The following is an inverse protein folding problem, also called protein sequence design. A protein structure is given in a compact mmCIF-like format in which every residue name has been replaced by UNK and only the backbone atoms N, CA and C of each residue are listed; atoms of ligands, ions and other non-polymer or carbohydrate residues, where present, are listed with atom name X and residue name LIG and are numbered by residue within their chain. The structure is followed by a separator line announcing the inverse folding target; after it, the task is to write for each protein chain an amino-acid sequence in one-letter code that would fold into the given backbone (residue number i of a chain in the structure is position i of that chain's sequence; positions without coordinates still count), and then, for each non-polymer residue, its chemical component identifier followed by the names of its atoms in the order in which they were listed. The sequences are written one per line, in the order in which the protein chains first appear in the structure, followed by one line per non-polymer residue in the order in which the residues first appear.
data_IF_801426723233
#
_entry.id   IF_801426723233
#
_cell.length_a   1.000
_cell.length_b   1.000
_cell.length_c   1.000
_cell.angle_alpha   90.00
_cell.angle_beta   90.00
_cell.angle_gamma   90.00
#
_symmetry.space_group_name_H-M   'P 1'
#
loop_
_entity.id
_entity.type
_entity.pdbx_description
1 polymer ?
#
# COMPACT_ATOMS: atom_id res chain seq x y z
N UNK A 1 -7.18 15.61 -12.14
CA UNK A 1 -7.51 16.71 -11.40
C UNK A 1 -7.59 17.80 -12.49
N UNK A 2 -8.48 18.99 -11.72
CA UNK A 2 -8.74 20.09 -12.04
C UNK A 2 -7.92 21.25 -12.30
N UNK A 3 -8.20 21.80 -12.98
CA UNK A 3 -6.84 23.04 -13.95
C UNK A 3 -6.43 23.80 -12.78
N UNK A 4 -6.99 24.31 -11.83
CA UNK A 4 -6.71 25.55 -10.36
C UNK A 4 -6.04 24.51 -9.30
N UNK A 5 -5.51 23.28 -9.31
CA UNK A 5 -4.63 22.33 -8.96
C UNK A 5 -3.34 21.71 -9.43
N UNK A 6 -3.31 21.67 -10.92
CA UNK A 6 -2.13 21.29 -11.55
C UNK A 6 -1.06 21.90 -10.88
N UNK A 7 -1.04 23.32 -10.62
CA UNK A 7 0.26 24.00 -10.06
C UNK A 7 1.00 22.91 -8.74
N UNK A 8 0.32 22.23 -8.05
CA UNK A 8 0.54 21.28 -6.80
C UNK A 8 1.93 20.52 -7.24
N UNK A 9 2.08 19.81 -8.51
CA UNK A 9 2.87 19.29 -9.77
C UNK A 9 4.47 19.96 -8.92
N UNK A 10 3.97 21.62 -9.88
CA UNK A 10 5.57 22.21 -9.49
C UNK A 10 5.92 22.56 -8.10
N UNK A 11 5.53 22.43 -6.91
CA UNK A 11 5.27 22.91 -5.31
C UNK A 11 6.07 21.63 -4.58
N UNK A 12 6.48 22.16 -3.53
CA UNK A 12 7.29 21.01 -2.97
C UNK A 12 8.34 20.28 -2.47
N UNK A 13 8.50 20.30 -3.90
CA UNK A 13 10.40 20.18 -3.95
C UNK A 13 11.55 21.24 -2.74
N UNK A 14 12.02 19.84 -2.68
CA UNK A 14 12.94 20.25 -1.39
C UNK A 14 14.35 20.64 -1.67
N UNK A 15 15.03 20.51 -3.00
CA UNK A 15 15.95 20.68 -3.46
C UNK A 15 17.30 19.82 -2.56
N UNK A 16 16.81 19.10 -1.49
CA UNK A 16 17.72 18.36 -0.74
C UNK A 16 17.58 16.72 -0.82
N UNK A 17 18.97 16.70 -1.73
CA UNK A 17 19.71 15.26 -2.53
C UNK A 17 19.88 14.53 -1.51
N UNK A 18 18.85 14.18 -0.66
CA UNK A 18 18.75 13.60 0.59
C UNK A 18 18.45 12.08 0.15
N UNK A 19 18.45 11.45 -0.03
CA UNK A 19 18.27 9.50 -0.35
C UNK A 19 18.30 8.75 0.84
N UNK A 20 18.71 8.85 1.59
CA UNK A 20 19.24 8.18 3.22
C UNK A 20 19.65 9.55 3.82
N UNK A 21 19.48 9.03 5.55
CA UNK A 21 19.37 10.02 6.53
C UNK A 21 18.23 10.40 6.87
N UNK A 22 18.57 11.57 7.92
CA UNK A 22 16.99 12.29 8.49
C UNK A 22 17.00 13.21 7.37
N UNK A 23 15.62 13.54 7.45
CA UNK A 23 15.15 14.98 6.60
C UNK A 23 15.66 16.45 6.91
N UNK A 24 16.50 16.53 6.96
CA UNK A 24 17.04 18.18 8.01
C UNK A 24 15.87 19.25 7.61
N UNK A 25 14.76 19.05 6.78
CA UNK A 25 13.38 20.12 7.36
C UNK A 25 12.93 19.73 8.08
N UNK A 26 12.64 18.05 9.09
CA UNK A 26 12.45 17.91 9.83
C UNK A 26 12.22 18.55 11.64
N UNK A 27 11.64 19.26 12.07
CA UNK A 27 11.90 20.36 13.22
C UNK A 27 12.97 19.47 14.34
N UNK A 28 13.91 19.85 14.90
CA UNK A 28 14.76 18.98 15.74
C UNK A 28 15.34 17.32 15.15
N UNK A 29 15.23 17.35 14.15
CA UNK A 29 15.46 15.64 13.53
C UNK A 29 16.58 14.72 14.31
N UNK A 30 17.41 15.62 14.52
CA UNK A 30 18.97 14.77 15.28
C UNK A 30 18.04 14.99 17.22
N UNK A 31 17.16 15.64 17.56
CA UNK A 31 17.13 15.55 19.04
C UNK A 31 15.20 15.23 19.24
N UNK A 32 15.06 14.18 18.11
CA UNK A 32 13.44 13.95 18.79
C UNK A 32 13.00 13.60 19.99
N UNK A 33 12.12 14.16 20.54
CA UNK A 33 11.37 13.30 21.42
C UNK A 33 11.08 11.91 21.60
N UNK A 34 11.04 11.02 22.42
CA UNK A 34 10.43 9.60 22.57
C UNK A 34 9.33 9.50 21.78
N UNK A 35 8.41 8.92 20.60
CA UNK A 35 6.98 8.71 20.31
C UNK A 35 6.66 9.23 19.54
N UNK A 36 5.44 9.44 18.96
CA UNK A 36 5.22 10.12 17.65
C UNK A 36 5.16 11.43 17.68
N UNK A 37 5.84 12.49 16.39
CA UNK A 37 5.96 13.73 16.23
C UNK A 37 5.01 14.37 15.20
N UNK A 38 4.76 15.80 15.22
CA UNK A 38 3.95 16.20 14.42
C UNK A 38 5.15 16.49 13.04
N UNK A 39 5.10 16.08 11.54
CA UNK A 39 5.35 16.47 10.65
C UNK A 39 5.86 17.51 10.15
N UNK A 40 4.99 18.32 9.99
CA UNK A 40 4.72 19.53 9.10
C UNK A 40 5.35 20.39 10.18
N UNK A 41 6.35 21.38 9.57
CA UNK A 41 6.65 22.59 10.31
C UNK A 41 7.26 23.72 9.57
N UNK A 42 8.18 25.00 9.80
CA UNK A 42 8.62 25.70 8.79
C UNK A 42 9.46 25.77 8.23
N UNK A 43 10.09 24.42 8.18
CA UNK A 43 10.85 23.92 6.97
C UNK A 43 10.26 22.73 6.27
N UNK A 44 9.04 22.49 6.82
CA UNK A 44 8.45 21.27 6.18
C UNK A 44 6.84 21.11 6.40
N UNK A 45 6.69 22.15 5.27
CA UNK A 45 5.06 22.53 4.84
C UNK A 45 4.90 20.97 4.13
N UNK A 46 2.73 20.99 4.61
CA UNK A 46 2.53 19.92 4.35
C UNK A 46 2.12 19.81 2.81
N UNK A 47 2.22 20.61 1.95
CA UNK A 47 2.68 19.94 0.65
C UNK A 47 3.96 19.62 -0.14
N UNK A 48 4.96 19.36 1.07
CA UNK A 48 6.34 18.94 0.42
C UNK A 48 6.21 17.56 0.14
N UNK A 49 7.28 17.06 -0.68
CA UNK A 49 7.30 15.86 -1.14
C UNK A 49 8.29 15.27 0.31
N UNK A 50 8.20 14.17 1.05
CA UNK A 50 8.91 13.12 1.66
C UNK A 50 9.57 12.27 1.24
N UNK A 51 10.63 11.70 1.98
CA UNK A 51 10.73 10.71 1.94
C UNK A 51 9.87 9.38 1.86
N UNK A 52 10.34 8.01 1.24
CA UNK A 52 9.32 6.85 1.59
C UNK A 52 9.63 6.10 3.32
N UNK A 53 8.71 4.86 3.52
CA UNK A 53 9.07 4.45 4.99
C UNK A 53 9.49 2.90 4.70
N UNK A 54 10.01 2.23 5.29
CA UNK A 54 9.91 0.27 4.93
C UNK A 54 8.35 -0.17 5.33
N UNK A 55 7.64 -0.63 4.77
CA UNK A 55 6.59 -1.51 5.18
C UNK A 55 6.48 -2.66 4.19
N UNK A 56 7.50 -3.16 3.89
CA UNK A 56 7.44 -4.82 3.88
C UNK A 56 7.03 -5.55 4.90
N UNK A 57 6.53 -7.00 4.80
CA UNK A 57 5.94 -8.16 5.72
C UNK A 57 6.34 -8.37 6.85
N UNK A 58 7.72 -8.69 6.74
CA UNK A 58 8.96 -9.20 7.93
C UNK A 58 9.20 -7.96 9.10
N UNK A 59 9.39 -6.55 8.31
CA UNK A 59 9.63 -5.74 8.96
C UNK A 59 8.87 -4.63 9.30
N UNK A 60 7.16 -4.91 9.02
CA UNK A 60 6.00 -4.54 9.54
C UNK A 60 5.79 -5.27 10.81
N UNK A 61 5.81 -6.49 10.73
CA UNK A 61 5.93 -7.75 11.96
C UNK A 61 6.94 -7.66 13.13
N UNK A 62 7.97 -6.70 12.93
CA UNK A 62 8.93 -6.15 13.96
C UNK A 62 8.70 -4.94 14.24
N UNK A 63 8.04 -4.59 13.37
CA UNK A 63 7.65 -2.63 13.57
C UNK A 63 6.74 -2.85 15.05
N UNK A 64 5.76 -3.36 14.55
CA UNK A 64 4.64 -3.57 15.68
C UNK A 64 4.74 -4.31 17.35
N UNK A 65 5.98 -5.34 17.19
CA UNK A 65 6.79 -6.08 18.30
C UNK A 65 5.22 -6.78 18.84
N UNK A 66 4.69 -7.59 18.93
CA UNK A 66 3.97 -8.16 19.12
C UNK A 66 3.79 -9.78 19.60
N UNK A 67 4.05 -9.61 21.48
CA UNK A 67 3.99 -10.90 22.00
C UNK A 67 2.65 -11.15 23.38
N UNK A 68 2.11 -12.44 23.61
CA UNK A 68 1.22 -12.81 24.68
C UNK A 68 1.81 -13.00 25.77
N UNK A 69 2.64 -11.80 26.63
CA UNK A 69 3.24 -12.10 27.95
C UNK A 69 2.75 -11.06 28.76
N UNK A 70 3.30 -11.07 30.02
CA UNK A 70 3.30 -9.72 30.81
C UNK A 70 3.84 -8.63 30.79
N UNK A 71 4.66 -8.32 30.04
CA UNK A 71 5.54 -7.13 30.06
C UNK A 71 4.99 -6.78 28.85
N UNK A 72 4.19 -7.40 27.72
CA UNK A 72 3.65 -6.98 26.60
C UNK A 72 1.67 -6.69 26.86
N UNK A 73 1.05 -7.63 27.27
CA UNK A 73 0.03 -7.23 27.46
C UNK A 73 -0.62 -6.46 28.74
N UNK A 74 -1.17 -5.92 28.54
CA UNK A 74 -2.60 -5.03 29.74
C UNK A 74 -3.80 -4.66 29.21
N UNK A 75 -4.48 -4.25 29.95
CA UNK A 75 -6.24 -3.47 29.45
C UNK A 75 -6.10 -2.97 28.47
N UNK A 76 -4.93 -1.87 28.64
CA UNK A 76 -4.79 -1.29 27.69
C UNK A 76 -4.47 -1.44 25.96
N UNK A 77 -3.62 -2.62 26.28
CA UNK A 77 -3.13 -3.15 25.17
C UNK A 77 -3.46 -4.56 24.94
N UNK A 78 -4.57 -5.13 24.48
CA UNK A 78 -4.45 -6.46 24.41
C UNK A 78 -4.01 -7.16 23.60
N UNK A 79 -3.41 -6.66 22.87
CA UNK A 79 -3.01 -7.34 21.21
C UNK A 79 -1.48 -7.56 21.87
N UNK A 80 -1.39 -7.09 22.78
CA UNK A 80 0.43 -6.79 23.38
C UNK A 80 1.36 -6.37 22.45
N UNK A 81 1.15 -5.48 21.32
CA UNK A 81 1.72 -4.74 20.29
C UNK A 81 2.64 -3.82 21.46
N UNK A 82 3.84 -3.27 21.10
CA UNK A 82 4.29 -2.33 22.02
C UNK A 82 4.95 -1.38 20.72
N UNK A 83 5.28 -1.51 19.80
CA UNK A 83 5.64 -0.65 18.53
C UNK A 83 7.04 0.09 18.89
N UNK A 84 7.11 -0.25 19.87
CA UNK A 84 8.80 0.55 20.40
C UNK A 84 10.12 0.20 19.60
N UNK A 85 9.72 -0.61 18.87
CA UNK A 85 10.81 -0.93 17.55
C UNK A 85 10.57 -0.58 16.54
N UNK A 86 9.54 0.68 16.19
CA UNK A 86 9.26 0.81 15.04
C UNK A 86 10.21 1.72 14.29
N UNK A 87 11.08 2.71 15.16
CA UNK A 87 12.04 3.44 14.68
C UNK A 87 13.60 2.86 14.30
N UNK A 88 13.50 1.68 15.32
CA UNK A 88 14.98 1.67 15.44
C UNK A 88 14.68 0.41 13.51
N UNK A 89 14.07 -0.59 13.46
CA UNK A 89 13.65 -1.05 12.55
C UNK A 89 13.76 -0.21 11.09
N UNK A 90 12.92 0.54 10.99
CA UNK A 90 13.43 1.55 10.00
C UNK A 90 15.11 2.23 9.44
N UNK A 91 15.49 2.74 10.47
CA UNK A 91 16.87 3.12 10.41
C UNK A 91 17.98 2.40 10.44
N UNK A 92 17.64 0.80 10.52
CA UNK A 92 18.36 -0.01 10.39
C UNK A 92 18.61 -1.17 9.44
N UNK A 93 17.02 -0.93 8.96
CA UNK A 93 16.79 -0.90 7.65
C UNK A 93 17.46 -0.98 6.36
N UNK A 94 17.97 -1.73 5.75
CA UNK A 94 19.23 -2.20 4.48
C UNK A 94 20.45 -1.20 5.18
N UNK A 95 20.56 -1.07 6.11
CA UNK A 95 21.55 0.24 6.62
C UNK A 95 22.67 -0.74 7.59
N UNK A 96 24.11 -0.73 7.01
CA UNK A 96 25.04 -1.37 7.60
C UNK A 96 25.68 -0.79 8.70
N UNK A 97 26.53 -1.66 9.52
CA UNK A 97 26.93 -0.75 10.98
C UNK A 97 28.06 0.18 10.75
N UNK A 98 27.91 1.34 11.31
CA UNK A 98 28.37 2.62 11.16
C UNK A 98 28.20 3.47 9.88
N UNK A 99 26.94 3.24 9.13
CA UNK A 99 26.45 4.01 7.89
C UNK A 99 25.60 4.73 8.27
N UNK A 100 25.07 5.91 7.21
CA UNK A 100 24.27 6.45 7.08
C UNK A 100 22.51 5.88 7.46
N UNK A 101 21.73 5.97 8.16
CA UNK A 101 20.57 5.20 8.25
C UNK A 101 19.71 5.03 6.82
N UNK A 102 19.08 4.11 6.29
CA UNK A 102 18.18 4.04 5.31
C UNK A 102 17.05 5.09 5.66
N UNK A 103 16.10 5.35 6.25
CA UNK A 103 14.98 6.30 6.50
C UNK A 103 15.19 7.51 6.73
N UNK A 104 14.56 8.30 6.65
CA UNK A 104 14.38 9.73 6.50
C UNK A 104 14.16 10.51 7.90
N UNK A 105 13.68 9.68 8.84
CA UNK A 105 12.83 9.86 10.09
C UNK A 105 12.25 10.41 10.13
N UNK A 106 10.86 10.43 9.60
CA UNK A 106 9.46 10.14 9.35
C UNK A 106 8.54 9.36 9.78
N UNK A 107 8.79 7.77 10.32
CA UNK A 107 8.22 6.99 10.49
C UNK A 107 7.13 7.28 11.76
N UNK A 108 7.72 8.03 12.31
CA UNK A 108 6.71 8.54 13.80
C UNK A 108 5.88 9.54 13.81
N UNK A 109 6.44 10.29 12.41
CA UNK A 109 5.57 11.49 12.46
C UNK A 109 3.87 11.61 11.69
N UNK A 110 3.65 12.47 12.19
CA UNK A 110 1.96 12.77 11.84
C UNK A 110 1.49 13.80 11.23
N UNK A 111 0.23 13.79 10.06
CA UNK A 111 -0.15 15.25 10.05
C UNK A 111 -1.02 15.82 10.84
N UNK A 112 -0.98 17.01 11.21
CA UNK A 112 -1.99 17.30 12.11
C UNK A 112 -2.96 18.16 11.54
N UNK A 113 -4.04 17.77 11.45
CA UNK A 113 -5.22 17.69 11.07
C UNK A 113 -6.15 18.93 11.70
N UNK A 114 -5.92 19.11 12.78
CA UNK A 114 -6.02 20.44 13.62
C UNK A 114 -4.99 21.66 13.26
N UNK A 115 -3.89 21.27 12.97
CA UNK A 115 -3.42 22.76 12.88
C UNK A 115 -3.81 22.69 10.70
N UNK A 116 -4.48 22.08 9.99
CA UNK A 116 -4.48 22.61 9.25
C UNK A 116 -3.75 21.86 7.83
N UNK A 117 -3.12 20.77 8.14
CA UNK A 117 -2.82 19.58 7.81
C UNK A 117 -3.88 18.47 6.85
N UNK A 118 -4.38 18.15 5.66
CA UNK A 118 -5.07 17.34 5.39
C UNK A 118 -6.59 18.21 5.02
N UNK A 119 -6.58 19.42 4.67
CA UNK A 119 -7.68 20.08 4.41
C UNK A 119 -9.17 19.39 4.00
N UNK A 120 -9.10 18.89 3.10
CA UNK A 120 -9.78 18.12 2.20
C UNK A 120 -10.83 17.06 3.10
N UNK A 121 -9.31 16.34 3.66
CA UNK A 121 -9.67 14.96 4.53
C UNK A 121 -10.64 15.05 5.98
N UNK A 122 -9.74 16.38 6.14
CA UNK A 122 -10.65 16.58 7.96
C UNK A 122 -12.22 17.49 7.29
N UNK A 123 -12.10 17.71 6.04
CA UNK A 123 -13.61 18.76 5.60
C UNK A 123 -14.75 17.60 5.06
N UNK A 124 -14.39 16.41 4.85
CA UNK A 124 -14.50 15.08 4.80
C UNK A 124 -15.40 14.36 5.53
N UNK A 125 -14.17 13.95 6.87
CA UNK A 125 -14.58 14.35 7.45
C UNK A 125 -15.40 14.24 8.71
N UNK A 126 -15.68 15.59 8.61
CA UNK A 126 -16.71 16.57 9.56
C UNK A 126 -17.90 16.78 8.70
N UNK A 127 -17.92 16.29 7.75
CA UNK A 127 -19.43 16.44 7.11
C UNK A 127 -20.09 14.73 6.31
N UNK A 128 -18.99 14.03 6.94
CA UNK A 128 -19.06 12.72 6.39
C UNK A 128 -19.03 11.66 7.47
N UNK A 129 -18.63 10.57 7.30
CA UNK A 129 -18.33 9.19 7.55
C UNK A 129 -17.16 9.12 7.87
N UNK A 130 -16.42 8.77 8.66
CA UNK A 130 -14.63 8.59 8.58
C UNK A 130 -15.15 6.94 9.39
N UNK A 131 -14.06 6.04 9.63
CA UNK A 131 -13.53 4.76 9.88
C UNK A 131 -12.28 5.25 10.43
N UNK A 132 -12.44 4.52 11.65
CA UNK A 132 -11.28 5.15 12.53
C UNK A 132 -10.59 3.49 12.94
N UNK A 133 -11.63 2.64 12.74
CA UNK A 133 -11.24 1.40 12.76
C UNK A 133 -10.83 0.32 11.75
N UNK A 134 -10.71 1.37 10.41
CA UNK A 134 -10.12 -0.10 9.34
C UNK A 134 -8.59 0.07 9.07
N UNK A 135 -8.28 -1.19 8.38
CA UNK A 135 -6.79 -1.88 9.07
C UNK A 135 -6.39 -2.02 7.54
N UNK A 136 -5.29 -2.04 7.27
CA UNK A 136 -4.87 -2.71 5.98
C UNK A 136 -5.15 -4.02 5.94
N UNK A 137 -5.71 -4.93 4.74
CA UNK A 137 -5.60 -6.42 5.28
C UNK A 137 -4.66 -7.10 5.02
N UNK A 138 -2.86 -6.83 5.06
CA UNK A 138 -1.72 -7.85 5.61
C UNK A 138 -0.86 -7.04 5.82
N UNK A 139 -0.10 -7.00 6.71
CA UNK A 139 1.29 -6.20 6.60
C UNK A 139 2.34 -6.69 5.90
N UNK A 140 2.60 -5.40 5.36
CA UNK A 140 2.99 -5.37 3.42
C UNK A 140 3.18 -4.12 2.65
N UNK A 141 3.26 -4.21 1.96
CA UNK A 141 3.07 -2.78 0.54
C UNK A 141 1.69 -3.05 -0.23
N UNK A 142 1.67 -2.16 -1.36
CA UNK A 142 1.05 -2.10 -1.94
C UNK A 142 0.69 -3.01 -2.89
N UNK A 143 1.29 -4.09 -3.55
CA UNK A 143 1.14 -5.43 -3.91
C UNK A 143 0.52 -6.29 -3.27
N UNK A 144 0.87 -6.80 -1.89
CA UNK A 144 0.06 -7.83 -0.87
C UNK A 144 -1.59 -7.17 -0.87
N UNK A 145 -1.57 -6.01 -0.69
CA UNK A 145 -2.84 -5.08 -0.11
C UNK A 145 -3.49 -4.95 -1.27
N UNK A 146 -3.27 -4.53 -2.72
CA UNK A 146 -4.34 -4.59 -3.41
C UNK A 146 -4.96 -5.57 -3.86
N UNK A 147 -4.73 -7.14 -3.62
CA UNK A 147 -4.88 -8.43 -3.86
C UNK A 147 -6.16 -8.85 -3.32
N UNK A 148 -6.19 -8.14 -1.71
CA UNK A 148 -7.43 -8.58 -1.09
C UNK A 148 -8.99 -7.72 -1.63
N UNK A 149 -8.58 -6.32 -2.12
CA UNK A 149 -9.76 -5.51 -2.74
C UNK A 149 -10.10 -6.74 -3.59
N UNK A 150 -9.36 -7.19 -4.97
CA UNK A 150 -10.31 -8.23 -5.90
C UNK A 150 -10.50 -9.70 -5.36
N UNK A 151 -10.10 -10.36 -4.45
CA UNK A 151 -9.90 -11.70 -4.09
C UNK A 151 -10.64 -11.94 -2.79
N UNK A 152 -11.05 -10.74 -1.60
CA UNK A 152 -11.21 -11.12 -0.40
C UNK A 152 -10.45 -11.73 0.44
N UNK A 153 -8.67 -12.48 -0.47
CA UNK A 153 -8.05 -13.36 0.46
C UNK A 153 -6.72 -12.89 -0.39
N UNK A 154 -5.61 -13.35 0.01
CA UNK A 154 -4.17 -13.43 -1.03
C UNK A 154 -3.71 -14.41 -2.02
N UNK A 155 -2.69 -13.65 -2.88
CA UNK A 155 -2.21 -15.00 -3.63
C UNK A 155 -0.97 -15.57 -3.51
N UNK A 156 -1.36 -16.46 -3.43
CA UNK A 156 0.19 -17.54 -3.02
C UNK A 156 0.69 -18.18 -4.75
N UNK A 157 1.81 -18.01 -4.70
CA UNK A 157 3.11 -18.49 -5.67
C UNK A 157 2.40 -19.96 -6.04
N UNK A 158 1.57 -19.68 -7.78
CA UNK A 158 1.32 -21.17 -8.25
C UNK A 158 2.21 -21.44 -9.27
N UNK A 159 1.78 -22.89 -10.02
CA UNK A 159 2.01 -22.99 -11.21
C UNK A 159 1.62 -22.64 -12.28
N UNK A 160 0.91 -21.12 -12.27
CA UNK A 160 0.57 -20.86 -13.11
C UNK A 160 -0.96 -21.40 -13.86
N UNK A 161 -1.28 -22.68 -12.83
CA UNK A 161 -1.96 -23.27 -13.08
C UNK A 161 -3.17 -23.27 -11.73
N UNK A 162 -3.25 -22.57 -10.70
CA UNK A 162 -3.66 -22.42 -9.74
C UNK A 162 -3.46 -23.48 -8.42
N UNK A 163 -2.34 -24.13 -8.97
CA UNK A 163 -1.93 -25.07 -7.95
C UNK A 163 -0.56 -24.46 -6.95
N UNK A 164 -0.20 -25.01 -6.06
CA UNK A 164 0.91 -24.33 -5.11
C UNK A 164 1.70 -25.14 -5.70
N UNK A 165 2.91 -24.41 -5.80
CA UNK A 165 4.47 -24.49 -6.33
C UNK A 165 5.25 -24.03 -5.32
N UNK A 166 6.44 -24.35 -5.93
CA UNK A 166 7.71 -23.98 -5.01
C UNK A 166 8.21 -22.96 -5.52
N UNK A 167 8.49 -21.52 -5.70
CA UNK A 167 9.36 -20.92 -6.28
C UNK A 167 10.85 -20.94 -6.18
N UNK A 168 11.99 -20.35 -7.10
CA UNK A 168 12.81 -21.09 -7.14
C UNK A 168 13.46 -20.67 -5.93
N UNK A 169 14.48 -21.43 -5.56
CA UNK A 169 14.94 -21.07 -4.20
C UNK A 169 15.81 -19.55 -3.55
N UNK A 170 16.63 -19.03 -4.53
CA UNK A 170 16.90 -17.69 -4.74
C UNK A 170 15.92 -16.44 -4.73
N UNK A 171 14.55 -17.29 -4.52
CA UNK A 171 13.47 -16.16 -4.12
C UNK A 171 12.22 -16.52 -2.88
N UNK A 172 12.91 -17.44 -2.28
CA UNK A 172 12.81 -18.00 -1.20
C UNK A 172 13.33 -16.76 0.27
N UNK A 173 12.29 -15.49 1.01
CA UNK A 173 12.77 -14.97 1.99
C UNK A 173 13.70 -15.27 3.28
N UNK A 174 14.65 -14.80 3.46
CA UNK A 174 15.27 -15.43 4.68
C UNK A 174 15.33 -13.88 5.42
N UNK A 175 14.24 -13.34 6.63
CA UNK A 175 14.35 -12.38 7.21
C UNK A 175 15.28 -12.50 8.73
N UNK A 176 16.07 -13.52 8.98
CA UNK A 176 17.49 -13.88 10.05
C UNK A 176 18.44 -12.92 9.83
N UNK A 177 18.77 -12.06 10.60
CA UNK A 177 19.98 -11.06 11.04
C UNK A 177 21.13 -11.81 10.44
N UNK A 178 22.08 -10.91 9.54
CA UNK A 178 22.71 -11.20 8.86
C UNK A 178 24.01 -11.62 9.98
N UNK A 179 25.09 -12.31 10.13
CA UNK A 179 25.77 -12.52 11.47
C UNK A 179 26.37 -10.83 11.84
N UNK A 180 26.23 -10.63 12.64
CA UNK A 180 27.20 -9.20 13.82
C UNK A 180 26.49 -8.18 13.06
N UNK A 181 24.76 -8.54 12.58
CA UNK A 181 23.89 -7.37 12.63
C UNK A 181 22.73 -7.53 13.31
N UNK A 182 21.49 -6.07 13.34
CA UNK A 182 20.68 -5.96 13.94
C UNK A 182 19.58 -6.90 13.45
N UNK A 183 19.26 -5.84 12.04
CA UNK A 183 18.09 -5.67 11.35
C UNK A 183 18.56 -5.72 10.00
N UNK A 184 19.74 -6.46 9.45
CA UNK A 184 20.60 -6.44 8.14
C UNK A 184 20.08 -7.79 7.83
N UNK A 185 18.89 -8.41 7.19
CA UNK A 185 18.64 -9.57 6.75
C UNK A 185 19.14 -10.40 5.93
N UNK A 186 19.49 -11.58 6.10
CA UNK A 186 20.42 -12.57 5.38
C UNK A 186 19.89 -13.04 4.07
N UNK A 187 18.59 -12.94 3.48
CA UNK A 187 18.34 -12.90 2.20
C UNK A 187 17.32 -12.42 2.13
N UNK A 188 17.24 -10.81 1.35
CA UNK A 188 15.93 -10.59 0.85
C UNK A 188 15.52 -11.02 -0.44
N UNK A 189 14.37 -11.35 -0.74
CA UNK A 189 13.49 -11.69 -1.60
C UNK A 189 12.13 -11.57 -2.16
N UNK A 190 11.18 -12.60 -2.10
CA UNK A 190 9.88 -12.26 -2.51
C UNK A 190 8.84 -13.18 -1.47
N UNK A 191 9.17 -14.50 -1.57
CA UNK A 191 8.68 -15.34 -1.45
C UNK A 191 8.84 -16.15 0.30
N UNK A 192 8.16 -16.40 0.98
CA UNK A 192 7.65 -17.03 2.48
C UNK A 192 6.42 -18.18 2.12
N UNK A 193 6.90 -19.15 3.20
CA UNK A 193 5.89 -20.24 3.39
C UNK A 193 5.56 -20.48 4.89
N UNK A 194 4.46 -19.69 4.93
CA UNK A 194 3.93 -19.49 6.65
C UNK A 194 3.49 -20.55 7.32
N UNK A 195 3.23 -21.92 6.57
CA UNK A 195 3.54 -23.16 7.31
C UNK A 195 4.56 -23.70 7.68
N UNK A 196 5.89 -23.53 6.75
CA UNK A 196 6.71 -24.03 7.29
C UNK A 196 7.52 -23.27 8.92
N UNK A 197 7.47 -23.66 9.78
CA UNK A 197 7.74 -23.01 11.25
C UNK A 197 9.34 -23.09 11.25
N UNK A 198 9.89 -23.91 10.04
CA UNK A 198 11.98 -23.88 10.48
C UNK A 198 12.08 -22.88 8.93
N UNK A 199 11.14 -22.18 8.60
CA UNK A 199 11.68 -21.27 7.80
C UNK A 199 11.99 -19.91 8.65
N UNK A 200 12.92 -19.61 8.33
CA UNK A 200 13.56 -17.86 9.01
C UNK A 200 12.39 -17.29 9.00
N UNK A 201 12.04 -16.52 10.47
CA UNK A 201 11.07 -15.33 10.80
C UNK A 201 9.71 -16.18 11.08
N UNK A 202 9.29 -17.23 10.60
CA UNK A 202 7.79 -17.66 10.84
C UNK A 202 7.62 -18.25 12.09
N UNK A 203 8.60 -19.03 12.82
CA UNK A 203 8.54 -19.43 14.33
C UNK A 203 7.93 -18.18 15.06
N UNK A 204 8.73 -16.95 15.06
CA UNK A 204 8.01 -15.98 16.50
C UNK A 204 6.36 -15.48 16.05
N UNK A 205 6.25 -15.61 14.69
CA UNK A 205 5.09 -14.89 14.02
C UNK A 205 4.07 -16.10 14.70
N UNK A 206 4.12 -17.68 14.36
CA UNK A 206 3.44 -18.61 14.65
C UNK A 206 3.01 -18.97 16.19
N UNK A 207 3.88 -18.28 16.73
CA UNK A 207 4.10 -18.48 17.90
C UNK A 207 3.21 -17.47 18.96
N UNK A 208 3.54 -15.90 18.48
CA UNK A 208 2.56 -14.84 18.26
C UNK A 208 1.02 -16.09 18.44
N UNK A 209 1.13 -16.34 16.94
CA UNK A 209 -0.37 -16.33 16.74
C UNK A 209 -1.09 -17.15 17.85
N UNK A 210 -0.26 -18.07 17.97
CA UNK A 210 -0.55 -19.45 18.63
C UNK A 210 -1.22 -19.41 20.38
N UNK A 211 -0.83 -17.83 20.82
CA UNK A 211 -0.44 -17.70 22.52
C UNK A 211 -1.75 -16.83 22.17
N UNK A 212 -2.37 -15.95 21.58
CA UNK A 212 -3.53 -15.46 21.30
C UNK A 212 -4.80 -16.24 22.57
N UNK A 213 -5.47 -15.36 23.10
CA UNK A 213 -6.61 -16.56 23.80
C UNK A 213 -7.77 -16.72 22.62
N UNK A 214 -7.40 -16.82 21.30
CA UNK A 214 -8.28 -17.24 20.56
C UNK A 214 -7.69 -17.61 19.23
N UNK A 215 -8.50 -18.84 19.08
CA UNK A 215 -7.80 -19.51 17.68
C UNK A 215 -7.72 -18.66 16.36
N UNK A 216 -6.57 -18.51 15.49
CA UNK A 216 -6.70 -17.59 14.77
C UNK A 216 -6.62 -19.02 13.37
N UNK A 217 -7.69 -19.21 12.25
CA UNK A 217 -7.26 -19.74 11.16
C UNK A 217 -6.36 -18.90 9.92
N UNK A 218 -5.03 -19.55 10.23
CA UNK A 218 -3.71 -19.40 9.76
C UNK A 218 -4.20 -19.37 8.03
N UNK A 219 -4.79 -19.72 7.37
CA UNK A 219 -4.95 -20.17 6.26
C UNK A 219 -3.67 -20.59 5.19
N UNK A 220 -2.97 -20.94 6.37
CA UNK A 220 -1.52 -21.20 5.36
C UNK A 220 -1.72 -22.87 4.91
N UNK A 221 -1.77 -22.47 3.45
CA UNK A 221 -1.93 -23.88 3.09
C UNK A 221 -0.77 -24.74 2.82
N UNK A 222 -0.63 -25.99 2.76
CA UNK A 222 0.45 -26.64 2.14
C UNK A 222 1.35 -26.25 1.41
N UNK A 223 2.16 -26.02 1.27
CA UNK A 223 3.11 -26.16 0.28
C UNK A 223 3.14 -24.08 -0.44
N UNK A 224 2.35 -23.71 -0.07
CA UNK A 224 2.10 -22.46 -0.55
C UNK A 224 3.13 -21.78 -0.27
N UNK A 225 3.29 -21.00 -0.56
CA UNK A 225 4.38 -19.27 -0.60
C UNK A 225 3.62 -18.11 -0.94
N UNK A 226 3.81 -17.21 -0.46
CA UNK A 226 3.11 -15.82 0.30
C UNK A 226 3.92 -14.88 -0.47
N UNK A 227 3.49 -13.41 -0.90
CA UNK A 227 4.60 -12.42 -1.07
C UNK A 227 4.99 -11.69 0.44
N UNK A 228 6.71 -11.76 0.65
CA UNK A 228 7.20 -10.56 1.29
C UNK A 228 6.96 -9.30 1.24
N UNK A 229 7.21 -9.45 -0.26
CA UNK A 229 7.47 -7.62 -0.29
C UNK A 229 6.34 -7.16 -2.00
N UNK A 230 5.84 -5.90 -2.44
CA UNK A 230 5.88 -5.89 -4.00
C UNK A 230 6.47 -6.44 -4.92
N UNK A 231 5.29 -7.41 -5.61
CA UNK A 231 5.92 -8.11 -6.59
C UNK A 231 4.80 -8.00 -8.06
N UNK A 232 5.44 -7.52 -9.60
CA UNK A 232 3.92 -7.39 -10.59
C UNK A 232 3.65 -8.57 -10.32
N UNK A 233 2.21 -8.10 -10.79
CA UNK A 233 1.21 -8.74 -11.13
C UNK A 233 1.69 -10.13 -12.72
N UNK A 234 0.77 -11.13 -12.94
CA UNK A 234 0.92 -11.76 -13.75
C UNK A 234 0.89 -11.29 -15.03
N UNK A 235 -0.06 -10.23 -15.13
CA UNK A 235 -0.34 -9.70 -16.91
C UNK A 235 -0.11 -8.17 -16.62
N UNK A 236 0.30 -7.31 -17.95
CA UNK A 236 0.89 -6.14 -18.04
C UNK A 236 -0.62 -5.44 -18.12
N UNK A 237 -0.85 -3.79 -18.29
CA UNK A 237 -1.90 -3.13 -18.23
C UNK A 237 -2.83 -3.37 -19.30
N UNK A 238 -2.03 -3.55 -20.95
CA UNK A 238 -2.55 -4.84 -21.94
C UNK A 238 -2.88 -6.04 -22.21
N UNK A 239 -2.66 -6.40 -20.81
CA UNK A 239 -3.21 -8.14 -20.78
C UNK A 239 -2.06 -9.19 -21.42
N UNK A 240 -1.05 -8.42 -21.50
CA UNK A 240 -0.06 -9.68 -21.44
C UNK A 240 0.59 -10.20 -20.77
N UNK A 241 0.66 -11.38 -21.24
CA UNK A 241 1.52 -12.59 -20.04
C UNK A 241 2.98 -11.97 -19.87
N UNK A 242 3.01 -12.02 -18.50
CA UNK A 242 4.74 -11.65 -18.24
C UNK A 242 5.30 -12.73 -17.72
N UNK A 243 6.67 -12.86 -17.98
CA UNK A 243 7.57 -14.09 -17.46
C UNK A 243 8.67 -13.20 -16.48
N UNK A 244 9.13 -13.67 -15.45
CA UNK A 244 10.16 -13.53 -14.61
C UNK A 244 10.30 -13.61 -13.15
N UNK A 245 9.97 -12.40 -12.74
CA UNK A 245 9.88 -11.93 -11.42
C UNK A 245 8.27 -11.03 -11.46
N UNK A 246 7.49 -12.63 -11.55
CA UNK A 246 5.96 -12.10 -11.33
C UNK A 246 5.28 -12.87 -10.35
N UNK A 247 4.08 -12.24 -9.56
CA UNK A 247 3.32 -13.14 -9.49
C UNK A 247 2.66 -14.02 -10.18
N UNK A 248 2.62 -15.09 -9.99
CA UNK A 248 2.32 -16.56 -11.51
C UNK A 248 0.63 -15.95 -11.17
N UNK A 249 0.14 -15.83 -12.10
CA UNK A 249 -1.45 -16.03 -12.82
C UNK A 249 -2.36 -17.11 -11.91
N UNK A 250 -3.10 -16.44 -10.79
CA UNK A 250 -4.71 -17.24 -9.88
C UNK A 250 -5.75 -17.84 -10.74
N UNK A 251 -5.90 -18.30 -10.40
CA UNK A 251 -7.96 -18.92 -10.84
C UNK A 251 -8.59 -18.93 -9.51
N UNK A 252 -8.24 -17.30 -8.81
CA UNK A 252 -9.16 -17.43 -7.91
C UNK A 252 -9.95 -16.29 -8.35
N UNK A 253 -11.40 -16.43 -7.55
CA UNK A 253 -12.52 -15.83 -8.61
C UNK A 253 -12.54 -14.74 -7.56
N UNK A 254 -12.76 -13.52 -8.61
CA UNK A 254 -12.54 -12.15 -8.26
C UNK A 254 -13.59 -11.67 -7.72
N UNK A 255 -14.19 -10.88 -6.87
CA UNK A 255 -15.22 -9.63 -7.51
C UNK A 255 -15.97 -9.06 -8.81
N UNK A 256 -14.63 -9.02 -9.59
CA UNK A 256 -15.40 -9.10 -11.17
C UNK A 256 -15.46 -10.11 -11.56
N UNK A 257 -15.40 -11.42 -11.26
CA UNK A 257 -15.96 -12.70 -11.54
C UNK A 257 -17.20 -12.28 -11.66
N UNK A 258 -17.69 -11.68 -9.77
CA UNK A 258 -19.06 -11.99 -9.65
C UNK A 258 -19.73 -11.09 -9.66
N UNK A 259 -19.41 -9.64 -10.37
CA UNK A 259 -20.35 -8.58 -10.95
C UNK A 259 -20.75 -8.87 -11.75
N UNK A 260 -19.71 -9.31 -13.20
CA UNK A 260 -19.84 -9.82 -14.61
C UNK A 260 -20.98 -10.66 -14.78
N UNK A 261 -20.91 -12.15 -13.41
CA UNK A 261 -21.96 -13.29 -13.72
C UNK A 261 -23.04 -12.37 -13.03
N UNK A 262 -23.20 -11.47 -12.78
CA UNK A 262 -24.54 -11.09 -12.08
C UNK A 262 -24.96 -9.92 -13.45
N UNK A 263 -24.23 -9.33 -14.12
CA UNK A 263 -25.06 -8.36 -15.03
C UNK A 263 -24.76 -7.52 -14.36
N UNK A 264 -23.74 -6.73 -13.34
CA UNK A 264 -23.62 -5.39 -12.81
C UNK A 264 -22.17 -5.02 -12.98
N UNK A 265 -22.71 -3.80 -13.80
CA UNK A 265 -21.59 -2.72 -14.79
C UNK A 265 -20.90 -2.63 -13.84
N UNK A 266 -19.12 -2.52 -14.03
CA UNK A 266 -18.35 -2.37 -13.48
C UNK A 266 -16.92 -1.99 -14.50
N UNK A 267 -16.23 -1.19 -13.65
CA UNK A 267 -14.54 -0.76 -14.19
C UNK A 267 -13.90 -0.69 -13.77
N UNK A 268 -12.04 -0.69 -13.62
CA UNK A 268 -11.36 -0.09 -12.87
C UNK A 268 -10.47 0.46 -13.72
N UNK A 269 -10.64 2.03 -13.24
CA UNK A 269 -10.13 3.45 -13.68
C UNK A 269 -8.71 3.39 -13.04
N UNK A 270 -7.24 3.26 -13.74
CA UNK A 270 -6.31 3.27 -13.19
C UNK A 270 -5.25 4.51 -14.20
N UNK A 271 -4.84 5.74 -13.37
CA UNK A 271 -3.93 6.62 -13.86
C UNK A 271 -3.14 5.82 -14.82
N UNK A 272 -3.04 6.53 -15.75
CA UNK A 272 -1.82 6.10 -17.19
C UNK A 272 -2.00 4.58 -17.39
N UNK A 273 -3.11 4.53 -17.24
CA UNK A 273 -3.07 2.77 -18.07
C UNK A 273 -3.75 2.97 -19.56
N UNK A 274 -3.86 4.17 -20.25
CA UNK A 274 -3.65 4.18 -21.86
C UNK A 274 -2.03 4.42 -22.24
N UNK A 275 -1.53 4.98 -21.47
CA UNK A 275 -0.11 5.15 -21.88
C UNK A 275 0.90 4.28 -21.84
N UNK A 276 0.46 3.62 -20.44
CA UNK A 276 1.21 2.09 -20.21
C UNK A 276 1.49 1.17 -21.28
N UNK A 277 3.56 0.99 -21.32
CA UNK A 277 3.56 0.02 -22.17
C UNK A 277 4.04 0.60 -24.17
N UNK A 278 3.72 2.10 -24.08
CA UNK A 278 3.71 2.75 -25.44
C UNK A 278 4.82 3.82 -25.55
N UNK A 279 5.56 3.63 -24.53
CA UNK A 279 6.62 4.29 -25.37
C UNK A 279 6.06 6.42 -25.04
N UNK A 280 5.05 6.00 -24.88
CA UNK A 280 4.56 7.84 -24.43
C UNK A 280 5.29 8.50 -23.14
N UNK A 281 5.57 10.00 -23.25
CA UNK A 281 5.97 10.38 -22.01
C UNK A 281 5.57 10.61 -20.57
N UNK A 282 3.95 9.62 -20.28
CA UNK A 282 3.79 9.46 -19.27
C UNK A 282 3.83 7.97 -19.18
N UNK A 283 4.74 6.85 -19.69
CA UNK A 283 4.35 5.30 -19.95
C UNK A 283 5.72 5.48 -18.29
N UNK A 284 4.93 4.81 -17.79
CA UNK A 284 5.91 3.81 -16.51
C UNK A 284 4.58 4.84 -15.47
N UNK A 285 3.56 5.84 -15.19
CA UNK A 285 3.64 6.53 -14.13
C UNK A 285 1.70 5.57 -13.54
N UNK A 286 1.85 4.44 -14.72
CA UNK A 286 0.33 3.55 -14.21
C UNK A 286 1.63 2.45 -12.98
N UNK A 287 0.64 2.54 -11.72
CA UNK A 287 1.05 1.39 -10.77
C UNK A 287 0.37 -0.11 -11.26
N UNK A 288 1.22 -1.03 -12.02
CA UNK A 288 1.03 -2.61 -11.73
C UNK A 288 0.28 -3.09 -10.99
N UNK A 289 1.19 -2.81 -9.61
CA UNK A 289 0.49 -3.38 -8.42
C UNK A 289 -0.27 -2.88 -7.60
N UNK A 290 -1.12 -2.04 -8.10
CA UNK A 290 -2.37 -1.97 -7.22
C UNK A 290 -3.39 -2.07 -8.00
N UNK A 291 -3.77 -2.82 -9.42
CA UNK A 291 -4.92 -3.31 -10.19
C UNK A 291 -4.51 -5.14 -9.70
N UNK A 292 -5.74 -5.69 -8.69
CA UNK A 292 -5.93 -6.58 -8.17
C UNK A 292 -6.22 -7.87 -9.30
N UNK A 293 -6.50 -6.86 -10.20
CA UNK A 293 -7.26 -8.13 -11.79
C UNK A 293 -6.69 -8.39 -12.59
N UNK A 294 -5.17 -7.59 -12.52
CA UNK A 294 -3.90 -7.73 -13.12
C UNK A 294 -3.51 -9.32 -12.85
N UNK A 295 -3.44 -10.14 -11.58
CA UNK A 295 -2.94 -11.10 -11.01
C UNK A 295 -4.10 -12.23 -11.71
N UNK A 296 -5.15 -12.11 -12.33
CA UNK A 296 -6.39 -13.17 -12.43
C UNK A 296 -6.07 -13.66 -13.65
N UNK A 297 -6.12 -15.01 -14.29
CA UNK A 297 -5.43 -15.32 -15.52
C UNK A 297 -6.50 -15.26 -16.30
N UNK A 298 -8.00 -14.75 -15.93
CA UNK A 298 -8.87 -13.84 -17.41
C UNK A 298 -8.99 -12.63 -17.45
N UNK A 299 -7.54 -11.79 -16.61
CA UNK A 299 -7.80 -10.62 -17.34
C UNK A 299 -7.50 -10.48 -18.69
N UNK A 300 -6.94 -10.92 -19.27
CA UNK A 300 -6.95 -10.10 -20.96
C UNK A 300 -8.25 -10.53 -21.46
N UNK A 301 -9.27 -11.15 -21.09
CA UNK A 301 -10.38 -11.05 -21.74
C UNK A 301 -11.73 -10.00 -20.88
N UNK A 302 -10.65 -9.40 -19.85
CA UNK A 302 -11.77 -7.80 -18.99
C UNK A 302 -11.07 -6.81 -18.91
N UNK A 303 -9.70 -6.79 -19.82
CA UNK A 303 -9.56 -5.48 -20.77
C UNK A 303 -10.12 -5.09 -21.15
N UNK A 304 -10.89 -5.27 -22.48
CA UNK A 304 -11.81 -4.19 -23.41
C UNK A 304 -12.87 -3.87 -22.59
N UNK A 305 -13.76 -3.96 -21.79
CA UNK A 305 -15.02 -4.08 -21.29
C UNK A 305 -14.71 -3.18 -20.05
N UNK A 306 -14.05 -3.72 -19.32
CA UNK A 306 -13.65 -2.89 -17.73
C UNK A 306 -12.63 -2.23 -17.50
N UNK A 307 -11.07 -2.54 -18.35
CA UNK A 307 -10.11 -1.68 -18.20
C UNK A 307 -10.42 -0.68 -18.97
N UNK A 308 -9.71 1.15 -17.73
CA UNK A 308 -9.75 1.97 -18.11
C UNK A 308 -8.83 3.08 -17.82
N UNK A 309 -8.85 4.55 -18.84
CA UNK A 309 -7.46 4.89 -18.09
C UNK A 309 -8.74 5.95 -17.35
N UNK A 310 -8.13 6.35 -15.83
CA UNK A 310 -8.52 7.97 -15.22
C UNK A 310 -9.60 8.86 -15.82
N UNK A 311 -8.87 8.96 -17.47
CA UNK A 311 -9.07 9.96 -17.79
C UNK A 311 -10.84 9.94 -18.61
N UNK A 312 -10.77 8.35 -18.77
CA UNK A 312 -12.36 7.93 -19.09
C UNK A 312 -13.02 7.90 -17.47
N UNK A 313 -12.81 7.74 -16.54
CA UNK A 313 -13.66 7.79 -15.42
C UNK A 313 -14.61 9.67 -14.85
N UNK A 314 -13.32 10.65 -15.72
CA UNK A 314 -13.64 11.68 -15.26
C UNK A 314 -14.89 12.03 -16.61
N UNK A 315 -14.94 11.22 -17.49
CA UNK A 315 -15.84 11.51 -18.81
C UNK A 315 -17.28 10.83 -18.44
N UNK A 316 -17.15 10.30 -18.06
CA UNK A 316 -18.50 8.95 -17.62
C UNK A 316 -19.00 9.71 -16.44
N UNK A 317 -18.18 10.19 -15.63
CA UNK A 317 -18.73 10.95 -14.09
C UNK A 317 -19.72 12.36 -14.60
N UNK A 318 -19.10 13.20 -15.52
CA UNK A 318 -19.41 14.39 -15.88
C UNK A 318 -20.50 13.73 -16.60
N UNK A 319 -20.91 12.99 -17.40
CA UNK A 319 -21.85 12.67 -18.64
C UNK A 319 -22.71 11.20 -17.62
N UNK A 320 -22.46 11.27 -16.42
CA UNK A 320 -23.94 10.46 -15.51
C UNK A 320 -23.34 9.16 -15.77
N UNK A 321 -22.49 8.71 -16.55
CA UNK A 321 -22.74 7.46 -16.97
C UNK A 321 -21.77 5.82 -16.17
N UNK A 322 -21.25 6.43 -15.07
CA UNK A 322 -20.40 6.06 -14.24
C UNK A 322 -21.26 4.24 -14.16
N UNK A 323 -20.61 3.50 -14.08
CA UNK A 323 -21.08 1.56 -14.37
C UNK A 323 -21.69 1.64 -12.50
N UNK A 324 -22.22 0.54 -12.13
CA UNK A 324 -22.36 0.32 -11.01
C UNK A 324 -21.17 0.21 -9.72
N UNK A 325 -20.83 -0.17 -9.90
CA UNK A 325 -19.19 -0.55 -9.13
C UNK A 325 -18.04 0.47 -10.36
N UNK A 326 -17.37 1.46 -9.41
CA UNK A 326 -16.13 1.70 -10.23
C UNK A 326 -14.91 1.84 -8.66
N UNK A 327 -13.82 1.04 -9.44
CA UNK A 327 -12.33 1.52 -8.67
C UNK A 327 -11.65 2.36 -9.01
N UNK A 328 -11.32 3.62 -8.72
CA UNK A 328 -10.76 4.37 -9.33
C UNK A 328 -9.47 5.03 -8.59
N UNK A 329 -7.82 4.54 -9.26
CA UNK A 329 -6.80 4.61 -8.90
C UNK A 329 -6.06 5.48 -9.29
N UNK A 330 -5.70 6.75 -9.15
CA UNK A 330 -4.56 7.60 -9.60
C UNK A 330 -3.13 6.91 -9.92
N UNK A 331 -2.51 7.68 -10.57
CA UNK A 331 -1.44 7.24 -10.99
C UNK A 331 -0.51 7.61 -9.90
N UNK A 332 1.07 7.19 -9.97
CA UNK A 332 1.86 7.01 -9.33
C UNK A 332 2.62 8.77 -8.75
N UNK A 333 2.46 9.56 -9.74
CA UNK A 333 2.30 11.05 -9.37
C UNK A 333 1.29 11.57 -8.33
N UNK A 334 0.05 10.62 -8.90
CA UNK A 334 -0.91 11.49 -7.75
C UNK A 334 -2.01 11.03 -6.59
N UNK A 335 -0.86 9.99 -6.08
CA UNK A 335 -1.68 8.98 -5.37
C UNK A 335 -1.02 8.51 -3.70
N UNK A 336 -0.60 9.99 -3.73
CA UNK A 336 -0.23 10.18 -1.92
C UNK A 336 0.64 9.55 -1.32
N UNK A 337 1.40 8.31 -2.17
CA UNK A 337 2.57 7.45 -2.05
C UNK A 337 4.07 8.70 -1.81
N UNK A 338 4.52 8.60 -0.45
CA UNK A 338 5.65 9.25 -0.76
C UNK A 338 6.77 9.10 -1.16
N UNK A 339 7.56 10.09 -1.36
CA UNK A 339 8.69 10.15 -2.49
C UNK A 339 8.11 10.39 -3.98
N UNK A 340 7.42 9.75 -4.53
CA UNK A 340 6.56 9.61 -5.90
C UNK A 340 5.56 11.12 -6.03
N UNK A 341 4.87 10.91 -4.87
CA UNK A 341 3.43 11.72 -4.85
C UNK A 341 3.28 12.63 -3.38
N UNK A 342 2.76 13.24 -2.89
CA UNK A 342 2.28 13.93 -1.64
C UNK A 342 0.64 14.07 -1.48
N UNK A 343 0.14 14.17 -0.38
CA UNK A 343 -0.92 14.41 0.09
C UNK A 343 -1.60 15.07 -0.23
N UNK A 344 -1.32 16.51 -0.67
CA UNK A 344 -1.67 17.69 -1.45
C UNK A 344 -2.09 17.10 -3.23
N UNK A 345 -1.42 16.47 -3.57
CA UNK A 345 -1.68 15.82 -4.63
C UNK A 345 -3.03 14.61 -4.69
N UNK A 346 -2.70 14.30 -3.99
CA UNK A 346 -3.94 13.06 -3.43
C UNK A 346 -5.44 13.71 -3.43
N UNK A 347 -5.60 14.54 -2.20
CA UNK A 347 -6.53 15.60 -2.11
C UNK A 347 -6.97 16.36 -3.34
N UNK A 348 -6.15 16.69 -4.05
CA UNK A 348 -6.76 17.50 -5.24
C UNK A 348 -7.19 16.43 -6.39
N UNK A 349 -6.69 15.43 -6.32
CA UNK A 349 -7.14 14.29 -7.04
C UNK A 349 -9.12 14.45 -6.59
N UNK A 350 -8.89 14.00 -5.00
CA UNK A 350 -10.04 13.39 -4.58
C UNK A 350 -11.34 14.89 -4.86
N UNK A 351 -10.71 16.13 -4.13
CA UNK A 351 -11.51 16.81 -4.41
C UNK A 351 -12.56 17.26 -6.23
N UNK A 352 -11.59 16.92 -7.27
CA UNK A 352 -11.81 17.04 -8.40
C UNK A 352 -13.27 16.46 -8.32
N UNK A 353 -12.62 14.60 -7.94
CA UNK A 353 -13.74 13.60 -7.86
C UNK A 353 -15.29 14.17 -7.20
N UNK A 354 -15.17 14.37 -6.27
CA UNK A 354 -16.06 15.33 -5.19
C UNK A 354 -17.11 16.09 -6.00
N UNK A 355 -16.47 17.41 -6.40
CA UNK A 355 -16.87 18.51 -6.67
C UNK A 355 -18.17 18.07 -8.44
N UNK A 356 -17.00 17.21 -9.01
CA UNK A 356 -17.77 17.09 -10.26
C UNK A 356 -19.03 15.79 -10.20
N UNK A 357 -18.55 15.05 -9.34
CA UNK A 357 -20.11 14.13 -8.71
C UNK A 357 -20.51 15.07 -8.01
N UNK A 358 -20.49 15.85 -7.14
CA UNK A 358 -22.12 16.96 -6.70
C UNK A 358 -22.36 18.15 -7.56
N UNK A 359 -21.59 18.52 -8.85
CA UNK A 359 -22.21 18.62 -9.92
C UNK A 359 -23.13 18.13 -10.66
N UNK A 360 -23.42 16.74 -10.67
CA UNK A 360 -24.34 16.16 -11.15
C UNK A 360 -25.40 15.72 -9.90
N UNK A 361 -26.59 16.43 -9.50
CA UNK A 361 -27.46 16.23 -8.09
C UNK A 361 -28.39 14.95 -8.37
N UNK A 362 -28.45 14.36 -9.39
CA UNK A 362 -29.20 13.36 -9.83
C UNK A 362 -28.04 11.81 -9.75
N UNK A 363 -26.83 12.14 -10.28
CA UNK A 363 -26.05 10.83 -9.80
C UNK A 363 -25.36 11.03 -8.46
N UNK A 364 -25.09 12.17 -7.89
CA UNK A 364 -24.92 12.52 -6.64
C UNK A 364 -25.88 11.55 -5.35
N UNK A 365 -26.96 11.85 -5.83
CA UNK A 365 -27.58 11.38 -4.95
C UNK A 365 -28.11 9.83 -4.25
N UNK A 366 -27.25 9.34 -5.50
CA UNK A 366 -27.68 7.73 -6.02
C UNK A 366 -26.09 7.07 -5.84
N UNK A 367 -25.16 7.65 -5.25
CA UNK A 367 -23.52 7.70 -4.84
C UNK A 367 -23.14 7.68 -4.21
N UNK A 368 -22.44 5.96 -3.56
CA UNK A 368 -21.47 6.14 -2.39
C UNK A 368 -20.05 6.34 -2.96
N UNK A 369 -19.78 7.27 -2.56
CA UNK A 369 -18.05 7.19 -2.95
C UNK A 369 -17.32 6.55 -1.63
N UNK A 370 -16.10 6.01 -1.52
CA UNK A 370 -15.41 5.66 -0.71
C UNK A 370 -13.81 6.19 -0.69
N UNK A 371 -13.44 6.82 0.20
CA UNK A 371 -12.02 7.51 0.06
C UNK A 371 -11.06 6.04 1.07
N UNK A 372 -9.94 5.75 0.32
CA UNK A 372 -9.59 5.00 1.19
C UNK A 372 -7.70 4.72 0.53
N UNK A 373 -6.87 4.54 1.34
CA UNK A 373 -5.19 4.09 1.35
C UNK A 373 -5.44 2.66 1.02
N UNK A 374 -4.52 1.93 0.73
CA UNK A 374 -4.05 0.52 0.16
C UNK A 374 -3.41 -0.19 1.61
N UNK A 375 -2.39 1.03 2.17
CA UNK A 375 -1.72 0.39 3.33
C UNK A 375 -1.32 1.79 3.97
N UNK A 376 -0.79 1.23 5.32
CA UNK A 376 -0.11 2.42 6.33
C UNK A 376 0.96 3.53 6.10
N UNK A 377 1.90 2.69 5.10
CA UNK A 377 2.61 3.37 4.59
C UNK A 377 4.56 2.96 4.83
N UNK A 378 4.35 3.01 6.78
CA UNK A 378 5.18 1.70 7.48
C UNK A 378 5.36 3.22 8.44
N UNK A 379 4.31 3.90 8.34
CA UNK A 379 4.58 5.35 9.70
C UNK A 379 3.44 4.55 11.19
N UNK A 380 3.88 5.32 11.99
CA UNK A 380 3.27 4.61 13.34
C UNK A 380 1.83 4.28 13.06
N UNK A 381 1.03 3.75 13.72
CA UNK A 381 -0.47 3.91 14.15
C UNK A 381 -0.15 2.80 15.24
N UNK A 382 -1.43 3.51 16.18
CA UNK A 382 -0.80 3.12 17.78
C UNK A 382 -1.99 2.40 18.08
#
# INVERSE_FOLDING_TARGET
MAPQDQFHFGTGGSGLNVTVGPDTRISNVNNLAPGPFQLTGPTMPFDAYTGDTIHQYFQMVQQVDCAIDAEHVSKDNPTGCLHDLQSAVTTTFSTPPGSTPHDTGQTMAFFNVQNGDAPLFKSLADAYTMSDNYHQPVHGGTGPDSQPLGFADQIFFSDGAGRPATPPANRIYNPDPAPGTLNLYTHRAQWFNCNDQTQPGIAAITDYLNALPYKVSTNCGTGQYWQAVNVNPAFTPKGTLQSGLVVPQTMQKSIGDVLTANNISWKYYGGGFSDSGTGAPLDGLYCNICNPFEYQANYPSLVPDHMRDVTDFFTDLVNGTLPAVSYVKPDGALDGHPASSKWGLFEAFDRNIIELAQSNPTQWAETAIFVTVDEGGGYYDS
#
